data_IF_199664131051
#
_entry.id   IF_199664131051
#
_cell.length_a   1.000
_cell.length_b   1.000
_cell.length_c   1.000
_cell.angle_alpha   90.00
_cell.angle_beta   90.00
_cell.angle_gamma   90.00
#
_symmetry.space_group_name_H-M   'P 1'
#
loop_
_entity.id
_entity.type
_entity.pdbx_description
1 polymer ?
#
# COMPACT_ATOMS: atom_id res chain seq x y z
N UNK A 1 -6.14 18.42 -8.29
CA UNK A 1 -7.14 17.04 -7.98
C UNK A 1 -6.51 15.72 -8.22
N UNK A 2 -6.64 15.17 -7.39
CA UNK A 2 -6.09 13.56 -7.35
C UNK A 2 -6.34 12.53 -8.65
N UNK A 3 -5.37 12.46 -9.27
CA UNK A 3 -5.56 12.22 -10.67
C UNK A 3 -5.96 10.40 -10.90
N UNK A 4 -7.15 10.28 -11.69
CA UNK A 4 -7.02 8.31 -11.59
C UNK A 4 -6.23 7.51 -11.79
N UNK A 5 -5.68 6.23 -11.25
CA UNK A 5 -5.09 5.51 -11.48
C UNK A 5 -5.59 4.07 -11.49
N UNK A 6 -4.73 2.88 -12.10
CA UNK A 6 -5.01 1.72 -12.29
C UNK A 6 -4.04 0.77 -11.27
N UNK A 7 -4.92 0.02 -10.88
CA UNK A 7 -3.77 -1.55 -10.22
C UNK A 7 -4.21 -2.24 -10.69
N UNK A 8 -3.33 -3.68 -10.15
CA UNK A 8 -4.03 -5.18 -10.75
C UNK A 8 -4.66 -5.17 -9.46
N UNK A 9 -5.52 -5.97 -9.37
CA UNK A 9 -6.65 -6.27 -8.37
C UNK A 9 -6.22 -7.70 -8.44
N UNK A 10 -5.82 -8.47 -7.84
CA UNK A 10 -5.54 -9.86 -7.19
C UNK A 10 -6.90 -10.83 -7.52
N UNK A 11 -7.84 -10.15 -6.62
CA UNK A 11 -9.39 -10.86 -6.38
C UNK A 11 -9.89 -10.91 -7.72
N UNK A 12 -9.82 -9.93 -9.07
CA UNK A 12 -10.35 -9.89 -10.32
C UNK A 12 -9.44 -11.41 -10.98
N UNK A 13 -7.69 -10.27 -10.99
CA UNK A 13 -7.15 -10.74 -11.59
C UNK A 13 -6.80 -10.30 -12.61
N UNK A 14 -7.15 -8.94 -12.82
CA UNK A 14 -7.51 -7.92 -13.78
C UNK A 14 -6.80 -6.46 -13.10
N UNK A 15 -6.61 -5.65 -14.53
CA UNK A 15 -5.84 -4.57 -14.12
C UNK A 15 -7.08 -3.55 -13.98
N UNK A 16 -7.79 -2.64 -12.94
CA UNK A 16 -8.25 -2.14 -12.56
C UNK A 16 -8.70 -0.70 -12.52
N UNK A 17 -9.68 0.41 -12.47
CA UNK A 17 -9.52 1.71 -12.15
C UNK A 17 -9.63 1.89 -10.74
N UNK A 18 -8.91 2.45 -10.39
CA UNK A 18 -8.58 2.56 -8.92
C UNK A 18 -9.99 3.93 -8.40
N UNK A 19 -10.89 3.17 -7.21
CA UNK A 19 -12.45 4.25 -6.98
C UNK A 19 -11.83 4.44 -6.03
N UNK A 20 -11.94 5.45 -4.88
CA UNK A 20 -11.48 5.68 -3.60
C UNK A 20 -12.67 5.68 -3.19
N UNK A 21 -12.88 4.97 -1.50
CA UNK A 21 -14.65 5.16 -0.93
C UNK A 21 -14.29 6.24 -0.62
N UNK A 22 -13.68 7.54 -0.06
CA UNK A 22 -13.86 8.81 -0.07
C UNK A 22 -12.87 9.68 -1.05
N UNK A 23 -13.53 10.97 -1.87
CA UNK A 23 -13.02 11.39 -2.61
C UNK A 23 -11.43 12.16 -2.11
N UNK A 24 -10.48 12.06 -2.86
CA UNK A 24 -9.22 12.41 -3.00
C UNK A 24 -8.59 11.81 -1.39
N UNK A 25 -9.48 10.31 -0.71
CA UNK A 25 -8.29 9.57 0.15
C UNK A 25 -8.11 8.42 0.06
N UNK A 26 -7.11 7.79 0.21
CA UNK A 26 -6.93 6.32 0.64
C UNK A 26 -6.17 5.72 1.52
N UNK A 27 -6.89 4.58 2.17
CA UNK A 27 -6.65 3.67 3.19
C UNK A 27 -5.70 2.47 1.98
N UNK A 28 -4.43 2.56 2.90
CA UNK A 28 -3.91 1.62 3.21
C UNK A 28 -3.63 1.05 3.93
N UNK A 29 -3.81 -0.71 4.00
CA UNK A 29 -3.08 -1.58 4.89
C UNK A 29 -2.74 -2.65 4.27
N UNK A 30 -1.21 -2.88 4.88
CA UNK A 30 -0.45 -3.98 4.47
C UNK A 30 -0.02 -4.01 5.47
N UNK A 31 0.41 -5.63 5.20
CA UNK A 31 0.87 -6.77 6.26
C UNK A 31 2.31 -6.21 6.94
N UNK A 32 2.54 -6.07 7.95
CA UNK A 32 3.70 -5.87 8.90
C UNK A 32 4.65 -7.70 9.07
N UNK A 33 5.26 -7.04 10.08
CA UNK A 33 6.83 -8.11 10.36
C UNK A 33 6.03 -9.13 11.63
N UNK A 34 5.90 -10.10 11.39
CA UNK A 34 6.29 -11.49 12.71
C UNK A 34 7.54 -10.53 13.59
N UNK A 35 7.42 -10.36 14.63
CA UNK A 35 8.67 -10.05 15.08
C UNK A 35 10.24 -10.78 16.27
N UNK A 36 9.77 -12.01 15.66
CA UNK A 36 10.42 -13.37 16.45
C UNK A 36 11.64 -13.22 16.11
N UNK A 37 12.22 -12.73 14.42
CA UNK A 37 13.44 -12.86 14.46
C UNK A 37 13.51 -11.43 13.32
N UNK A 38 15.24 -11.75 13.05
CA UNK A 38 15.53 -10.66 12.21
C UNK A 38 15.05 -10.14 10.55
N UNK A 39 14.69 -9.41 10.36
CA UNK A 39 14.48 -9.36 9.14
C UNK A 39 15.36 -9.52 7.88
N UNK A 40 14.96 -10.20 6.96
CA UNK A 40 15.84 -10.74 5.66
C UNK A 40 15.41 -9.73 4.19
N UNK A 41 16.10 -9.77 3.23
CA UNK A 41 16.00 -8.95 1.91
C UNK A 41 14.64 -8.84 1.32
N UNK A 42 14.04 -10.25 1.62
CA UNK A 42 12.24 -10.42 1.40
C UNK A 42 11.82 -9.78 1.87
N UNK A 43 11.72 -9.18 3.23
CA UNK A 43 11.22 -8.61 3.92
C UNK A 43 11.42 -6.70 3.52
N UNK A 44 12.77 -6.43 3.12
CA UNK A 44 13.07 -5.03 2.43
C UNK A 44 12.52 -5.04 1.28
N UNK A 45 12.16 -6.04 0.98
CA UNK A 45 11.69 -5.56 -0.74
C UNK A 45 10.12 -5.04 -0.73
N UNK A 46 9.26 -6.02 -0.01
CA UNK A 46 8.34 -5.70 -0.02
C UNK A 46 7.92 -4.18 1.23
N UNK A 47 8.88 -3.71 2.14
CA UNK A 47 8.41 -2.45 2.41
C UNK A 47 9.15 -1.55 1.87
N UNK A 48 10.07 -1.75 0.68
CA UNK A 48 10.41 -0.77 -0.09
C UNK A 48 9.30 -0.52 -1.33
N UNK A 49 8.41 -1.79 -1.69
CA UNK A 49 7.42 -1.52 -3.26
C UNK A 49 6.40 -0.73 -2.34
N UNK A 50 6.19 -1.51 -0.79
CA UNK A 50 4.61 -0.43 -0.71
C UNK A 50 5.20 0.89 -0.09
N UNK A 51 6.22 1.63 0.34
CA UNK A 51 7.24 2.60 0.45
C UNK A 51 6.74 3.42 -0.90
N UNK A 52 7.44 3.18 -2.09
CA UNK A 52 7.39 3.76 -2.67
C UNK A 52 5.72 4.23 -3.88
N UNK A 53 4.79 2.78 -2.91
CA UNK A 53 3.38 3.39 -3.98
C UNK A 53 2.84 4.65 -2.53
N UNK A 54 3.35 4.34 -1.21
CA UNK A 54 2.88 5.12 -0.40
C UNK A 54 3.06 6.27 -1.35
N UNK A 55 4.68 6.66 -1.56
CA UNK A 55 4.92 8.09 -1.78
C UNK A 55 4.65 8.43 -3.33
N UNK A 56 4.30 7.44 -4.27
CA UNK A 56 3.53 7.86 -5.63
C UNK A 56 2.61 8.09 -5.10
N UNK A 57 1.31 8.14 -4.49
CA UNK A 57 0.29 8.39 -4.15
C UNK A 57 0.29 9.73 -3.61
N UNK A 58 0.95 9.71 -2.68
CA UNK A 58 1.28 11.14 -1.92
C UNK A 58 1.24 12.14 -3.27
N UNK A 59 2.51 11.90 -3.90
CA UNK A 59 2.66 12.72 -5.12
C UNK A 59 1.65 13.49 -6.52
N UNK A 60 1.06 11.88 -6.37
CA UNK A 60 -0.21 12.35 -7.37
C UNK A 60 -1.38 13.25 -6.27
N UNK A 61 -1.31 13.99 -5.57
CA UNK A 61 -1.89 14.38 -4.53
C UNK A 61 -3.00 13.56 -3.73
N UNK A 62 -3.14 12.65 -3.70
CA UNK A 62 -3.81 11.70 -2.72
C UNK A 62 -3.31 11.73 -1.10
N UNK A 63 -4.41 11.97 -0.38
CA UNK A 63 -4.33 11.73 1.38
C UNK A 63 -3.89 10.49 1.43
N UNK A 64 -2.82 9.84 2.35
CA UNK A 64 -3.01 8.57 2.27
C UNK A 64 -3.25 8.32 3.70
N UNK A 65 -3.58 7.36 4.09
CA UNK A 65 -3.60 6.85 5.42
C UNK A 65 -2.93 5.56 5.42
N UNK A 66 -1.86 5.40 5.84
CA UNK A 66 -0.97 4.17 5.54
C UNK A 66 -0.88 3.52 6.64
N UNK A 67 -0.90 2.27 7.24
CA UNK A 67 -1.45 1.34 7.99
C UNK A 67 -0.51 0.06 8.28
N UNK A 68 0.22 -0.25 8.69
CA UNK A 68 1.29 -1.44 8.52
C UNK A 68 1.50 -1.76 9.99
N UNK A 69 0.69 -3.54 11.01
CA UNK A 69 0.63 -3.89 12.01
C UNK A 69 1.92 -3.99 12.40
N UNK A 70 2.64 -4.97 13.47
CA UNK A 70 3.54 -5.73 13.86
C UNK A 70 2.88 -6.70 14.47
N UNK A 71 3.19 -8.28 14.01
CA UNK A 71 2.70 -9.04 14.67
C UNK A 71 3.31 -10.11 15.61
N UNK A 72 2.98 -9.55 17.32
CA UNK A 72 3.67 -9.90 18.56
C UNK A 72 3.34 -10.87 19.11
N UNK A 73 2.32 -11.30 18.82
CA UNK A 73 1.68 -12.60 19.45
C UNK A 73 1.13 -13.79 18.33
#
# INVERSE_FOLDING_TARGET
>A
MAQGFRLYNTLSRTVEQFEPLEPGRVGLYVCGMTVYDEAHIGHARAMVVFDVVYRYLRHRGWQVDFVRNFTDV
#
